data_IF_102563551164
#
_entry.id   IF_102563551164
#
_cell.length_a   1.000
_cell.length_b   1.000
_cell.length_c   1.000
_cell.angle_alpha   90.00
_cell.angle_beta   90.00
_cell.angle_gamma   90.00
#
_symmetry.space_group_name_H-M   'P 1'
#
loop_
_entity.id
_entity.type
_entity.pdbx_description
1 polymer ?
#
# COMPACT_ATOMS: atom_id res chain seq x y z
N UNK A 1 -8.52 14.31 -10.93
CA UNK A 1 -7.40 13.80 -10.23
C UNK A 1 -7.35 13.07 -9.00
N UNK A 2 -7.16 12.52 -7.81
CA UNK A 2 -7.39 12.60 -6.40
C UNK A 2 -5.50 12.38 -6.48
N UNK A 3 -5.41 13.32 -5.42
CA UNK A 3 -3.98 14.36 -4.65
C UNK A 3 -3.28 13.44 -4.05
N UNK A 4 -2.69 12.06 -4.50
CA UNK A 4 -1.85 11.42 -3.25
C UNK A 4 -0.81 12.19 -2.27
N UNK A 5 -0.46 12.15 -1.13
CA UNK A 5 0.43 12.49 -0.55
C UNK A 5 1.11 11.56 0.25
N UNK A 6 2.28 11.61 0.56
CA UNK A 6 3.17 10.75 1.60
C UNK A 6 3.63 11.21 2.55
N UNK A 7 3.27 10.64 3.98
CA UNK A 7 3.49 11.24 4.92
C UNK A 7 4.56 10.02 5.58
N UNK A 8 5.41 10.61 5.95
CA UNK A 8 6.33 9.83 6.83
C UNK A 8 6.56 10.00 8.27
N UNK A 9 6.74 9.04 8.40
CA UNK A 9 7.09 8.60 10.01
C UNK A 9 7.99 7.79 10.31
N UNK A 10 8.83 7.80 11.58
CA UNK A 10 9.98 6.55 11.44
C UNK A 10 9.63 5.49 11.04
N UNK A 11 10.13 4.61 10.26
CA UNK A 11 9.78 3.25 10.07
C UNK A 11 7.86 2.60 9.71
N UNK A 12 7.59 4.44 9.08
CA UNK A 12 5.89 4.00 8.50
C UNK A 12 5.90 5.19 7.26
N UNK A 13 5.13 4.80 6.25
CA UNK A 13 5.02 5.90 5.45
C UNK A 13 3.17 5.52 4.96
N UNK A 14 2.76 6.44 5.31
CA UNK A 14 0.93 6.87 5.49
C UNK A 14 0.53 7.46 3.70
N UNK A 15 0.23 7.23 3.25
CA UNK A 15 -0.43 7.65 1.82
C UNK A 15 -2.01 8.44 2.25
N UNK A 16 -2.40 9.23 1.87
CA UNK A 16 -3.07 10.02 2.00
C UNK A 16 -3.96 10.54 0.81
N UNK A 17 -5.22 10.25 0.51
CA UNK A 17 -6.05 10.75 -0.90
C UNK A 17 -6.83 11.95 -0.77
N UNK A 18 -6.37 12.98 -1.22
CA UNK A 18 -6.91 14.17 -0.73
C UNK A 18 -6.85 15.04 0.72
N UNK A 19 -5.94 14.46 1.36
CA UNK A 19 -5.54 14.58 2.91
C UNK A 19 -6.02 13.60 4.02
N UNK A 20 -7.23 12.69 3.08
CA UNK A 20 -7.20 11.36 4.12
C UNK A 20 -6.05 10.23 4.47
N UNK A 21 -6.31 9.74 5.23
CA UNK A 21 -4.93 8.32 5.17
C UNK A 21 -5.53 7.08 4.57
N UNK A 22 -5.07 6.49 3.87
CA UNK A 22 -5.60 5.76 2.90
C UNK A 22 -4.99 4.55 2.88
N UNK A 23 -3.76 4.65 3.03
CA UNK A 23 -2.79 3.23 2.88
C UNK A 23 -1.57 3.38 4.00
N UNK A 24 -1.13 2.27 4.54
CA UNK A 24 0.05 2.47 5.33
C UNK A 24 0.72 1.74 5.00
N UNK A 25 2.62 1.81 4.80
CA UNK A 25 3.26 1.17 4.36
C UNK A 25 4.44 0.83 5.45
N UNK A 26 4.53 -0.03 6.03
CA UNK A 26 5.37 -0.56 7.46
C UNK A 26 6.52 -1.03 6.81
N UNK A 27 7.69 -0.55 7.19
CA UNK A 27 9.43 -1.35 6.90
C UNK A 27 8.95 -2.53 8.25
N UNK A 28 9.49 -3.99 7.80
CA UNK A 28 9.53 -5.12 8.54
C UNK A 28 10.74 -5.27 8.79
N UNK A 29 11.54 -5.53 9.81
CA UNK A 29 12.63 -5.73 10.32
C UNK A 29 13.34 -6.95 9.45
N UNK A 30 12.81 -8.01 9.10
CA UNK A 30 13.36 -8.94 8.04
C UNK A 30 13.59 -8.68 7.12
N UNK A 31 13.36 -7.14 6.71
CA UNK A 31 13.23 -6.12 5.64
C UNK A 31 12.03 -6.45 4.46
N UNK A 32 11.85 -5.79 3.32
CA UNK A 32 10.58 -5.53 3.17
C UNK A 32 9.98 -4.20 3.18
N UNK A 33 8.48 -4.31 2.90
CA UNK A 33 7.66 -3.15 3.05
C UNK A 33 6.06 -4.15 3.37
N UNK A 34 5.61 -4.01 4.04
CA UNK A 34 4.19 -4.20 4.01
C UNK A 34 3.06 -2.88 3.92
N UNK A 35 2.27 -3.03 3.01
CA UNK A 35 1.92 -1.86 2.64
C UNK A 35 0.02 -2.70 3.29
N UNK A 36 -0.73 -2.05 3.93
CA UNK A 36 -1.89 -2.29 4.30
C UNK A 36 -3.06 -0.99 4.37
N UNK A 37 -4.00 -1.40 3.47
CA UNK A 37 -5.45 -0.59 3.65
C UNK A 37 -5.60 0.07 4.57
N UNK A 38 -5.77 1.41 5.21
CA UNK A 38 -6.56 2.00 6.26
C UNK A 38 -8.13 1.97 6.16
N UNK A 39 -8.65 2.44 4.91
CA UNK A 39 -10.09 1.90 4.47
C UNK A 39 -10.55 0.55 4.54
N UNK A 40 -11.70 0.12 3.94
CA UNK A 40 -12.53 -1.01 3.33
C UNK A 40 -11.39 -1.57 2.17
N UNK A 41 -10.61 -1.19 1.78
CA UNK A 41 -9.81 -1.34 0.48
C UNK A 41 -9.18 -2.76 0.47
N UNK A 42 -9.42 -3.81 -0.25
CA UNK A 42 -8.74 -4.97 -0.38
C UNK A 42 -7.20 -5.05 -1.85
N UNK A 43 -7.04 -5.56 -1.37
CA UNK A 43 -5.15 -5.59 -2.27
C UNK A 43 -5.88 -6.82 -3.22
N UNK A 44 -5.83 -6.54 -4.63
CA UNK A 44 -6.20 -7.68 -5.61
C UNK A 44 -5.22 -8.39 -5.41
N UNK A 45 -5.83 -9.73 -6.01
CA UNK A 45 -5.10 -11.30 -5.47
C UNK A 45 -3.53 -11.00 -6.33
N UNK A 46 -2.53 -11.56 -6.33
CA UNK A 46 -0.89 -11.57 -6.70
C UNK A 46 -1.61 -12.10 -8.34
N UNK A 47 -0.92 -11.74 -9.82
CA UNK A 47 -1.73 -12.31 -10.62
C UNK A 47 -1.11 -13.69 -11.18
N UNK A 48 0.28 -14.19 -10.14
CA UNK A 48 0.76 -15.80 -10.27
C UNK A 48 -0.21 -16.37 -9.23
N UNK A 49 -1.18 -15.95 -8.28
CA UNK A 49 -2.35 -16.72 -7.25
C UNK A 49 -3.93 -16.29 -7.71
N UNK A 50 -4.58 -15.95 -9.32
CA UNK A 50 -5.76 -15.14 -9.10
C UNK A 50 -6.95 -15.92 -8.47
N UNK A 51 -6.56 -16.65 -7.79
CA UNK A 51 -7.97 -17.22 -7.05
C UNK A 51 -7.36 -17.29 -5.58
N UNK A 52 -6.32 -16.19 -5.56
CA UNK A 52 -6.41 -16.35 -3.93
C UNK A 52 -7.51 -14.82 -3.87
N UNK A 53 -8.07 -15.09 -2.34
CA UNK A 53 -8.85 -14.16 -1.47
C UNK A 53 -8.14 -12.96 -1.49
N UNK A 54 -8.53 -11.58 -1.94
CA UNK A 54 -7.96 -10.05 -1.51
C UNK A 54 -7.85 -10.12 -0.39
N UNK A 55 -6.56 -9.46 -0.08
CA UNK A 55 -6.14 -8.83 1.09
C UNK A 55 -6.17 -7.49 1.38
N UNK A 56 -6.27 -7.53 3.16
CA UNK A 56 -5.93 -5.98 3.08
C UNK A 56 -4.67 -5.56 3.50
N UNK A 57 -3.75 -6.44 3.36
CA UNK A 57 -2.29 -6.31 3.82
C UNK A 57 -1.78 -6.74 2.16
N UNK A 58 -0.67 -6.31 1.17
CA UNK A 58 0.19 -7.12 1.07
C UNK A 58 1.50 -6.53 0.91
N UNK A 59 2.83 -7.53 0.32
CA UNK A 59 3.61 -7.04 0.85
C UNK A 59 4.86 -7.25 -0.39
N UNK A 60 5.84 -6.18 -0.16
CA UNK A 60 6.83 -5.47 -1.33
C UNK A 60 7.95 -5.53 -1.06
N UNK A 61 8.67 -5.94 -2.02
CA UNK A 61 10.36 -5.99 -1.44
C UNK A 61 11.17 -4.95 -1.05
N UNK A 62 10.58 -3.48 -1.83
CA UNK A 62 11.10 -2.46 -1.69
C UNK A 62 10.08 -1.14 -1.11
N UNK A 63 10.26 -0.17 -0.78
CA UNK A 63 9.51 0.98 -0.70
C UNK A 63 9.16 1.33 -2.17
N UNK A 64 9.62 1.68 -2.96
CA UNK A 64 9.43 2.35 -4.20
C UNK A 64 8.22 1.54 -4.74
N UNK A 65 8.55 0.36 -4.71
CA UNK A 65 7.40 -0.83 -5.57
C UNK A 65 6.07 -0.72 -4.36
N UNK A 66 6.07 -0.68 -3.33
CA UNK A 66 4.67 -0.56 -2.59
C UNK A 66 4.17 0.92 -2.68
N UNK A 67 4.69 2.32 -3.18
CA UNK A 67 4.26 3.23 -2.97
C UNK A 67 3.75 3.21 -4.48
N UNK A 68 4.41 3.05 -5.34
CA UNK A 68 4.02 2.67 -7.08
C UNK A 68 2.83 1.80 -6.78
N UNK A 69 2.47 0.90 -6.43
CA UNK A 69 1.64 -0.32 -6.08
C UNK A 69 0.47 0.38 -5.40
N UNK A 70 0.53 1.28 -4.68
CA UNK A 70 -0.39 1.82 -3.77
C UNK A 70 -0.68 3.21 -4.91
N UNK A 71 -0.26 4.29 -5.19
CA UNK A 71 -0.77 4.93 -6.43
C UNK A 71 -1.57 4.43 -7.26
N UNK A 72 -0.65 3.34 -8.13
CA UNK A 72 -1.59 2.87 -9.20
C UNK A 72 -3.11 2.29 -8.64
N UNK A 73 -3.61 1.39 -7.67
CA UNK A 73 -4.53 0.98 -7.00
C UNK A 73 -5.74 2.31 -6.34
N UNK A 74 -4.85 3.34 -6.19
CA UNK A 74 -5.66 4.67 -5.90
C UNK A 74 -6.11 5.34 -7.08
N UNK A 75 -5.29 5.04 -8.52
CA UNK A 75 -5.72 5.58 -10.13
C UNK A 75 -6.78 4.59 -10.18
N UNK A 76 -6.64 3.38 -10.24
CA UNK A 76 -7.68 2.83 -10.77
C UNK A 76 -9.11 2.63 -10.21
#
# INVERSE_FOLDING_TARGET
>A
MANITWKETPSIWTAQLDGVPVCSLKGKDIGGWAASWLDDRLWAPPAHLPKATPQPTRFFTDLTEAKTAVELALQA
#
